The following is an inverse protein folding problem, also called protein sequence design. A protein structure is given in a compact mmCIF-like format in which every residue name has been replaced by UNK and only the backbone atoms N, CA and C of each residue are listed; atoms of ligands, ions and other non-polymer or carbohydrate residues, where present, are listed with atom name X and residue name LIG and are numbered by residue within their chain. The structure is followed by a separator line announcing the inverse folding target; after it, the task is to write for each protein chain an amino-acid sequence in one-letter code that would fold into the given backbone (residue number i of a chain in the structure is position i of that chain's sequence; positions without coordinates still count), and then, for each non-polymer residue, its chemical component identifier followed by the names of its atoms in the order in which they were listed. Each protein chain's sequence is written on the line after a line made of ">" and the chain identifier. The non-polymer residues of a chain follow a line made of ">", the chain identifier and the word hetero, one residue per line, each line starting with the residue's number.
data_IF_687271537023
#
_entry.id   IF_687271537023
#
_cell.length_a   1.000
_cell.length_b   1.000
_cell.length_c   1.000
_cell.angle_alpha   90.00
_cell.angle_beta   90.00
_cell.angle_gamma   90.00
#
_symmetry.space_group_name_H-M   'P 1'
#
loop_
_entity.id
_entity.type
_entity.pdbx_description
1 polymer ?
#
# COMPACT_ATOMS: atom_id res chain seq x y z
N UNK A 1 -24.93 0.18 -19.66
CA UNK A 1 -24.96 0.53 -17.97
C UNK A 1 -23.62 0.05 -17.87
N UNK A 2 -22.23 1.10 -17.76
CA UNK A 2 -20.53 0.28 -17.43
C UNK A 2 -21.09 -0.21 -16.40
N UNK A 3 -20.80 -1.26 -16.20
CA UNK A 3 -20.40 -2.46 -15.23
C UNK A 3 -19.50 -1.45 -14.45
N UNK A 4 -19.57 -1.43 -13.50
CA UNK A 4 -18.43 -0.71 -12.58
C UNK A 4 -17.49 -1.88 -11.42
N UNK A 5 -16.69 -2.17 -12.98
CA UNK A 5 -15.49 -3.64 -12.28
C UNK A 5 -15.04 -3.32 -11.07
N UNK A 6 -15.36 -3.88 -9.41
CA UNK A 6 -14.93 -3.51 -8.20
C UNK A 6 -13.06 -3.74 -8.83
N UNK A 7 -11.99 -2.43 -8.32
CA UNK A 7 -10.95 -3.19 -8.39
C UNK A 7 -10.60 -3.95 -7.18
N UNK A 8 -10.27 -5.60 -7.69
CA UNK A 8 -9.80 -6.65 -7.03
C UNK A 8 -8.41 -6.07 -6.65
N UNK A 9 -8.55 -5.75 -5.08
CA UNK A 9 -6.82 -5.22 -4.79
C UNK A 9 -6.43 -6.70 -3.89
N UNK A 10 -4.91 -6.86 -4.27
CA UNK A 10 -4.34 -7.77 -3.78
C UNK A 10 -4.41 -8.07 -2.55
N UNK A 11 -4.31 -8.99 -1.52
CA UNK A 11 -4.35 -9.47 -0.30
C UNK A 11 -3.07 -8.85 -0.12
N UNK A 12 -2.76 -7.86 1.44
CA UNK A 12 -1.47 -7.24 2.04
C UNK A 12 -0.64 -8.68 2.53
N UNK A 13 0.93 -8.44 1.83
CA UNK A 13 1.82 -9.46 2.27
C UNK A 13 2.86 -9.36 3.15
N UNK A 14 2.26 -9.18 4.87
CA UNK A 14 3.79 -8.44 5.36
C UNK A 14 5.11 -8.93 5.22
N UNK A 15 5.47 -9.75 4.60
CA UNK A 15 6.57 -10.79 4.72
C UNK A 15 7.64 -9.75 3.56
N UNK A 16 7.15 -9.70 2.19
CA UNK A 16 7.13 -8.48 1.18
C UNK A 16 6.66 -7.82 0.61
N UNK A 17 6.53 -6.35 1.56
CA UNK A 17 5.53 -5.55 1.44
C UNK A 17 6.00 -4.91 -0.09
N UNK A 18 6.89 -4.77 -0.73
CA UNK A 18 7.67 -4.31 -1.42
C UNK A 18 7.24 -5.34 -3.10
N UNK A 19 7.01 -6.37 -2.74
CA UNK A 19 6.28 -7.40 -3.82
C UNK A 19 4.97 -6.91 -4.01
N UNK A 20 3.94 -7.42 -2.69
CA UNK A 20 2.71 -6.37 -2.44
C UNK A 20 2.45 -5.09 -3.27
N UNK A 21 3.68 -3.82 -2.76
CA UNK A 21 3.24 -2.84 -3.83
C UNK A 21 3.09 -3.01 -5.15
N UNK A 22 3.73 -3.88 -5.52
CA UNK A 22 4.34 -3.83 -7.36
C UNK A 22 3.18 -4.44 -7.83
N UNK A 23 2.07 -5.61 -7.10
CA UNK A 23 1.19 -6.20 -7.74
C UNK A 23 -0.37 -5.37 -7.33
N UNK A 24 -0.28 -4.33 -6.61
CA UNK A 24 -1.35 -3.17 -6.21
C UNK A 24 -0.95 -2.12 -7.55
N UNK A 25 0.55 -1.81 -7.74
CA UNK A 25 0.34 -1.07 -8.68
C UNK A 25 0.31 -1.29 -10.19
N UNK A 26 0.18 -2.68 -10.43
CA UNK A 26 0.21 -3.48 -11.61
C UNK A 26 -1.45 -3.45 -11.75
N UNK A 27 -2.07 -3.77 -10.81
CA UNK A 27 -3.92 -3.54 -10.43
C UNK A 27 -4.36 -2.28 -10.64
N UNK A 28 -3.78 -0.92 -10.39
CA UNK A 28 -4.16 0.24 -10.98
C UNK A 28 -3.79 0.69 -12.07
N UNK A 29 -2.69 -0.20 -12.74
CA UNK A 29 -2.12 0.10 -14.32
C UNK A 29 -3.41 -0.88 -15.00
N UNK A 30 -3.99 -1.51 -14.71
CA UNK A 30 -4.96 -2.30 -15.48
C UNK A 30 -6.51 -2.44 -14.75
N UNK A 31 -6.62 -1.16 -14.30
CA UNK A 31 -8.36 -0.94 -13.55
C UNK A 31 -9.16 -0.73 -14.80
N UNK A 32 -10.30 -1.22 -14.65
CA UNK A 32 -11.66 -0.95 -15.66
C UNK A 32 -12.63 -0.18 -14.89
N UNK A 33 -13.21 0.76 -15.88
CA UNK A 33 -12.74 0.75 -17.33
C UNK A 33 -11.60 1.86 -17.68
N UNK A 34 -11.08 2.26 -16.62
CA UNK A 34 -9.45 3.28 -16.97
C UNK A 34 -8.84 3.11 -15.67
N UNK A 35 -7.81 3.17 -15.91
CA UNK A 35 -6.35 2.84 -14.85
C UNK A 35 -6.65 4.07 -13.89
N UNK A 36 -6.30 3.85 -12.52
CA UNK A 36 -6.61 4.55 -11.48
C UNK A 36 -4.78 5.00 -11.50
N UNK A 37 -5.19 6.75 -11.78
CA UNK A 37 -3.99 7.36 -11.84
C UNK A 37 -3.66 8.37 -10.41
N UNK A 38 -4.54 9.18 -10.39
CA UNK A 38 -4.81 10.04 -8.96
C UNK A 38 -3.66 9.32 -7.76
N UNK A 39 -3.03 9.88 -7.16
CA UNK A 39 -2.66 9.83 -5.80
C UNK A 39 -3.47 9.55 -4.73
N UNK A 40 -4.12 10.44 -5.04
CA UNK A 40 -5.35 10.39 -3.44
C UNK A 40 -6.47 9.30 -3.59
N UNK A 41 -6.87 8.44 -4.77
CA UNK A 41 -7.55 7.34 -4.83
C UNK A 41 -6.26 6.14 -4.89
N UNK A 42 -5.11 6.29 -5.19
CA UNK A 42 -4.04 5.02 -5.19
C UNK A 42 -4.01 5.02 -3.49
N UNK A 43 -4.09 5.93 -3.30
CA UNK A 43 -3.40 5.57 -1.28
C UNK A 43 -4.86 5.33 -0.86
N UNK A 44 -6.18 5.98 -1.15
CA UNK A 44 -7.23 5.68 -0.39
C UNK A 44 -7.57 3.56 -0.26
N UNK A 45 -7.02 3.19 -2.01
CA UNK A 45 -7.46 1.87 -1.98
C UNK A 45 -6.21 1.55 -1.24
N UNK A 46 -5.10 1.54 -1.06
CA UNK A 46 -4.15 0.86 -0.22
C UNK A 46 -4.43 0.73 1.34
N UNK A 47 -4.64 2.01 1.94
CA UNK A 47 -4.76 2.26 3.44
C UNK A 47 -6.49 1.11 3.37
N UNK A 48 -7.44 1.18 2.60
CA UNK A 48 -8.10 0.23 3.44
C UNK A 48 -7.95 -1.51 2.81
N UNK A 49 -7.17 -1.73 2.45
CA UNK A 49 -6.59 -2.71 1.86
C UNK A 49 -5.32 -3.43 2.80
N UNK A 50 -4.61 -2.74 3.45
CA UNK A 50 -4.03 -2.90 5.44
C UNK A 50 -4.54 -3.40 6.13
N UNK A 51 -4.42 -4.34 6.77
CA UNK A 51 -4.55 -5.36 8.20
C UNK A 51 -4.48 -4.02 9.08
N UNK A 52 -5.00 -4.16 9.96
CA UNK A 52 -5.21 -3.17 11.45
C UNK A 52 -3.75 -2.90 11.78
N UNK A 53 -2.90 -3.98 12.18
CA UNK A 53 -1.38 -3.97 12.50
C UNK A 53 -0.68 -3.28 11.73
N UNK A 54 -0.45 -2.95 10.48
CA UNK A 54 0.00 -2.73 9.95
C UNK A 54 -0.16 -1.11 9.53
N UNK A 55 -1.86 -0.83 9.74
CA UNK A 55 -2.23 0.59 9.67
C UNK A 55 -1.97 1.49 10.81
N UNK A 56 -2.10 0.41 11.93
CA UNK A 56 -1.67 1.01 13.15
C UNK A 56 -0.18 1.28 13.16
N UNK A 57 0.59 0.79 12.69
CA UNK A 57 2.15 1.00 12.40
C UNK A 57 2.29 1.88 11.74
N UNK A 58 1.97 2.87 10.84
CA UNK A 58 1.89 3.79 10.08
C UNK A 58 0.60 4.81 10.38
N UNK A 59 -0.02 4.65 11.86
CA UNK A 59 -0.54 5.59 12.12
C UNK A 59 -0.62 6.98 11.83
N UNK A 60 0.27 7.56 12.21
CA UNK A 60 0.99 8.74 12.03
C UNK A 60 0.82 9.45 10.63
N UNK A 61 1.07 8.76 10.01
CA UNK A 61 1.18 9.09 7.82
C UNK A 61 -0.27 8.79 8.08
N UNK A 62 -1.25 8.41 8.42
CA UNK A 62 -2.47 8.07 8.37
C UNK A 62 -3.33 9.16 8.21
N UNK A 63 -2.97 9.78 9.56
CA UNK A 63 -3.36 10.97 10.02
C UNK A 63 -3.08 12.37 10.04
N UNK A 64 -2.14 12.57 9.39
CA UNK A 64 -1.37 13.69 8.94
C UNK A 64 -0.46 13.21 7.38
N UNK A 65 -1.05 12.72 6.40
CA UNK A 65 -1.13 12.48 5.14
C UNK A 65 -0.17 13.97 4.38
N UNK A 66 1.27 13.39 3.49
CA UNK A 66 0.91 14.42 2.99
C UNK A 66 0.57 14.81 1.67
N UNK A 67 0.46 16.20 1.29
CA UNK A 67 -0.12 17.09 0.34
C UNK A 67 -0.43 16.70 -1.09
N UNK A 68 1.21 16.51 -1.55
CA UNK A 68 1.61 16.09 -2.80
C UNK A 68 1.73 14.80 -2.94
N UNK A 69 2.00 13.67 -2.93
CA UNK A 69 1.77 12.33 -3.06
C UNK A 69 1.59 11.60 -1.65
N UNK A 70 0.32 11.41 -1.14
CA UNK A 70 -0.04 11.09 -0.08
C UNK A 70 0.46 9.37 0.03
N UNK A 71 0.26 8.65 -1.58
CA UNK A 71 0.34 7.65 -1.61
C UNK A 71 2.08 7.23 -1.45
N UNK A 72 2.42 8.13 -2.33
CA UNK A 72 4.59 7.42 -2.06
C UNK A 72 5.06 7.39 -0.53
N UNK A 73 4.36 8.50 0.40
CA UNK A 73 4.87 8.44 1.89
C UNK A 73 4.54 7.13 1.91
N UNK A 74 3.30 6.98 1.84
CA UNK A 74 2.50 5.81 2.85
C UNK A 74 3.22 4.39 2.32
N UNK A 75 3.36 4.22 0.88
CA UNK A 75 4.15 2.99 0.41
C UNK A 75 5.97 3.08 0.74
N UNK A 76 6.70 4.08 1.08
CA UNK A 76 7.77 4.16 1.69
C UNK A 76 7.72 3.85 3.05
N UNK A 77 6.76 4.58 3.85
CA UNK A 77 7.09 4.00 5.35
C UNK A 77 6.57 2.64 5.67
N UNK A 78 5.50 2.00 4.64
CA UNK A 78 5.07 0.69 5.14
C UNK A 78 6.06 -0.06 4.96
N UNK A 79 6.96 -0.17 3.58
CA UNK A 79 7.96 -0.79 3.49
C UNK A 79 9.12 -0.61 4.36
N UNK A 80 9.37 0.70 4.43
CA UNK A 80 10.94 0.66 5.57
C UNK A 80 10.18 -0.07 6.96
N UNK A 81 9.47 -0.13 7.30
CA UNK A 81 8.53 -0.70 9.25
C UNK A 81 8.54 -2.07 8.91
N UNK A 82 7.94 -2.44 7.99
CA UNK A 82 7.73 -4.15 8.06
C UNK A 82 9.38 -4.83 7.38
N UNK A 83 10.39 -3.82 6.32
CA UNK A 83 11.53 -4.23 6.56
C UNK A 83 12.75 -4.47 6.92
N UNK A 84 12.49 -3.08 8.12
CA UNK A 84 13.52 -3.26 9.45
C UNK A 84 13.47 -4.69 10.17
N UNK A 85 11.55 -5.22 10.17
CA UNK A 85 11.42 -6.29 10.99
C UNK A 85 12.23 -7.97 10.40
N UNK A 86 13.19 -7.64 9.43
CA UNK A 86 13.72 -8.28 8.65
C UNK A 86 15.36 -8.61 9.09
N UNK A 87 15.55 -7.21 8.96
CA UNK A 87 16.99 -7.18 9.16
C UNK A 87 17.95 -7.09 10.90
N UNK A 88 16.15 -7.74 11.79
CA UNK A 88 16.95 -7.70 13.16
C UNK A 88 16.95 -9.15 13.32
N UNK A 89 16.84 -10.04 12.46
CA UNK A 89 17.80 -11.38 12.93
C UNK A 89 18.74 -12.42 12.79
N UNK A 90 19.98 -11.09 11.65
CA UNK A 90 20.82 -11.73 11.19
C UNK A 90 22.21 -11.36 11.93
N UNK A 91 21.91 -10.87 13.15
CA UNK A 91 23.35 -10.45 14.08
C UNK A 91 23.02 -10.79 15.24
N UNK A 92 22.23 -11.98 15.89
CA UNK A 92 22.39 -13.25 16.94
C UNK A 92 23.08 -14.67 16.35
N UNK A 93 24.14 -15.26 15.75
CA UNK A 93 24.31 -16.18 15.25
C UNK A 93 25.98 -16.52 14.98
#
# INVERSE_FOLDING_TARGET
>A
MEEVSEVKIPAFTPSDPSMWFTMLESTFEIAVPKPITTFRTKYNHCFVSLPSETAMSVRDIIISPEKTDPYAQLKSEIISRCGENKTQELLVG
#
